data_IF_904005153487
#
_entry.id   IF_904005153487
#
_cell.length_a   1.000
_cell.length_b   1.000
_cell.length_c   1.000
_cell.angle_alpha   90.00
_cell.angle_beta   90.00
_cell.angle_gamma   90.00
#
_symmetry.space_group_name_H-M   'P 1'
#
loop_
_entity.id
_entity.type
_entity.pdbx_description
1 polymer ?
#
# COMPACT_ATOMS: atom_id res chain seq x y z
N UNK A 1 4.75 -39.74 -18.49
CA UNK A 1 4.96 -38.63 -17.61
C UNK A 1 3.47 -38.29 -16.85
N UNK A 2 3.04 -38.03 -15.60
CA UNK A 2 2.28 -38.27 -14.50
C UNK A 2 1.58 -37.08 -14.64
N UNK A 3 0.34 -37.31 -14.16
CA UNK A 3 -1.12 -36.41 -14.33
C UNK A 3 -0.50 -35.07 -13.45
N UNK A 4 -0.10 -35.48 -11.97
CA UNK A 4 0.27 -34.83 -10.70
C UNK A 4 0.95 -33.81 -11.37
N UNK A 5 2.52 -34.00 -11.98
CA UNK A 5 3.29 -33.36 -12.38
C UNK A 5 2.35 -32.09 -13.37
N UNK A 6 1.83 -31.89 -14.07
CA UNK A 6 1.00 -31.42 -14.62
C UNK A 6 0.05 -30.45 -13.99
N UNK A 7 -0.83 -30.68 -13.18
CA UNK A 7 -1.42 -30.39 -12.30
C UNK A 7 -0.47 -29.17 -10.89
N UNK A 8 0.36 -29.36 -10.73
CA UNK A 8 1.02 -28.89 -9.79
C UNK A 8 1.56 -27.16 -10.81
N UNK A 9 1.93 -27.95 -12.05
CA UNK A 9 2.73 -26.46 -13.01
C UNK A 9 1.72 -25.62 -12.85
N UNK A 10 0.83 -26.33 -13.12
CA UNK A 10 -0.55 -24.97 -13.61
C UNK A 10 -1.02 -23.96 -12.99
N UNK A 11 -1.30 -25.08 -11.27
CA UNK A 11 -1.44 -24.21 -10.09
C UNK A 11 -0.29 -22.86 -9.43
N UNK A 12 1.11 -23.53 -10.03
CA UNK A 12 1.91 -22.90 -10.14
C UNK A 12 2.08 -21.45 -11.18
N UNK A 13 1.95 -21.27 -11.81
CA UNK A 13 1.99 -20.88 -13.47
C UNK A 13 0.57 -19.79 -12.70
N UNK A 14 -0.94 -20.11 -12.61
CA UNK A 14 -1.74 -19.13 -12.25
C UNK A 14 -1.52 -18.14 -11.11
N UNK A 15 -0.66 -18.87 -10.44
CA UNK A 15 -0.52 -18.33 -8.83
C UNK A 15 0.68 -17.01 -9.39
N UNK A 16 1.15 -17.30 -10.23
CA UNK A 16 2.13 -16.16 -10.58
C UNK A 16 1.59 -14.72 -11.52
N UNK A 17 0.50 -15.70 -12.26
CA UNK A 17 0.38 -15.08 -13.29
C UNK A 17 -1.21 -13.83 -12.16
N UNK A 18 -1.51 -14.07 -11.22
CA UNK A 18 -2.28 -13.57 -10.48
C UNK A 18 -1.83 -12.36 -9.85
N UNK A 19 -0.19 -13.00 -9.14
CA UNK A 19 0.80 -11.50 -8.17
C UNK A 19 0.98 -10.81 -9.54
N UNK A 20 1.47 -11.21 -10.64
CA UNK A 20 1.95 -10.19 -11.68
C UNK A 20 0.46 -9.44 -12.53
N UNK A 21 -0.38 -9.23 -12.54
CA UNK A 21 -1.56 -9.11 -12.92
C UNK A 21 -1.91 -7.78 -11.51
N UNK A 22 -2.03 -8.76 -9.86
CA UNK A 22 -1.83 -7.81 -9.19
C UNK A 22 -1.14 -6.56 -8.62
N UNK A 23 0.01 -6.94 -9.51
CA UNK A 23 0.97 -6.15 -9.17
C UNK A 23 1.50 -4.63 -10.44
N UNK A 24 0.65 -5.18 -11.53
CA UNK A 24 0.52 -4.24 -12.38
C UNK A 24 -0.97 -3.23 -12.29
N UNK A 25 -1.52 -3.65 -11.99
CA UNK A 25 -3.09 -3.40 -11.36
C UNK A 25 -2.57 -2.16 -10.29
N UNK A 26 -1.96 -2.55 -9.38
CA UNK A 26 -1.46 -1.76 -8.32
C UNK A 26 -0.53 -0.49 -8.71
N UNK A 27 0.36 -0.69 -10.04
CA UNK A 27 1.24 -0.28 -10.42
C UNK A 27 0.91 0.96 -10.89
N UNK A 28 -0.47 0.34 -12.14
CA UNK A 28 -1.34 1.55 -12.62
C UNK A 28 -1.81 2.47 -11.97
N UNK A 29 -2.69 1.66 -10.67
CA UNK A 29 -3.64 2.66 -9.75
C UNK A 29 -2.35 3.97 -8.95
N UNK A 30 -1.22 3.69 -9.19
CA UNK A 30 0.04 4.33 -8.10
C UNK A 30 0.44 5.28 -9.53
N UNK A 31 0.47 5.11 -10.46
CA UNK A 31 0.98 5.71 -11.55
C UNK A 31 -0.27 6.88 -11.89
N UNK A 32 -1.56 6.91 -12.21
CA UNK A 32 -2.61 7.28 -12.29
C UNK A 32 -2.69 8.55 -11.05
N UNK A 33 -2.72 7.77 -9.71
CA UNK A 33 -2.93 8.65 -8.46
C UNK A 33 -1.60 9.80 -8.85
N UNK A 34 -0.76 9.64 -9.03
CA UNK A 34 0.84 10.42 -9.37
C UNK A 34 0.98 11.17 -10.18
N UNK A 35 0.34 11.28 -11.69
CA UNK A 35 -0.62 11.82 -12.71
C UNK A 35 -1.40 12.82 -12.54
N UNK A 36 -2.47 12.12 -12.17
CA UNK A 36 -4.10 13.28 -11.11
C UNK A 36 -3.21 14.28 -10.57
N UNK A 37 -2.55 13.75 -9.13
CA UNK A 37 -1.86 14.44 -8.24
C UNK A 37 -0.80 15.77 -8.89
N UNK A 38 -0.07 15.20 -9.95
CA UNK A 38 0.93 16.13 -10.71
C UNK A 38 0.39 17.34 -11.40
N UNK A 39 -0.70 17.40 -12.43
CA UNK A 39 -1.55 17.63 -13.03
C UNK A 39 -2.40 18.81 -12.08
N UNK A 40 -2.77 18.47 -11.34
CA UNK A 40 -3.76 19.31 -9.73
C UNK A 40 -2.66 20.35 -9.85
N UNK A 41 -1.49 19.61 -8.99
CA UNK A 41 -0.11 20.18 -8.77
C UNK A 41 0.14 21.75 -9.57
N UNK A 42 0.14 21.73 -11.26
CA UNK A 42 0.33 22.51 -12.32
C UNK A 42 -0.47 23.39 -12.38
N UNK A 43 -1.78 23.01 -12.60
CA UNK A 43 -2.72 23.77 -13.02
C UNK A 43 -3.73 24.11 -11.65
N UNK A 44 -3.03 24.44 -10.61
CA UNK A 44 -4.19 25.22 -9.31
C UNK A 44 -3.13 25.41 -8.57
N UNK A 45 -1.99 26.38 -8.97
CA UNK A 45 -1.29 27.69 -8.16
C UNK A 45 -2.10 28.85 -7.46
N UNK A 46 -2.99 28.67 -7.55
CA UNK A 46 -3.95 29.73 -6.89
C UNK A 46 -3.86 29.21 -5.60
N UNK A 47 -3.31 30.75 -4.13
CA UNK A 47 -2.63 30.33 -2.72
C UNK A 47 -4.15 30.34 -2.26
N UNK A 48 -3.98 29.31 -1.64
CA UNK A 48 -5.18 29.37 -0.35
C UNK A 48 -4.64 29.13 1.06
N UNK A 49 -5.39 29.37 1.92
CA UNK A 49 -5.47 28.96 3.51
C UNK A 49 -6.03 28.32 3.59
N UNK A 50 -5.32 26.50 4.23
CA UNK A 50 -5.87 26.00 4.89
C UNK A 50 -6.71 25.79 6.27
N UNK A 51 -7.80 25.72 6.36
CA UNK A 51 -8.33 26.09 8.01
C UNK A 51 -8.74 24.47 8.76
N UNK A 52 -7.22 24.77 9.33
CA UNK A 52 -7.81 23.11 10.29
C UNK A 52 -8.97 23.62 11.52
N UNK A 53 -9.20 22.44 12.25
CA UNK A 53 -9.89 23.02 13.48
C UNK A 53 -8.96 23.14 14.54
N UNK A 54 -7.60 23.61 14.65
CA UNK A 54 -6.85 23.90 15.27
C UNK A 54 -5.88 24.56 15.27
N UNK A 55 -5.72 24.97 14.30
CA UNK A 55 -4.54 25.79 13.67
C UNK A 55 -4.95 26.23 12.30
N UNK A 56 -4.24 27.51 11.85
CA UNK A 56 -4.55 28.46 10.80
C UNK A 56 -3.14 27.84 10.03
N UNK A 57 -2.97 27.29 8.63
CA UNK A 57 -1.68 27.06 8.02
C UNK A 57 -1.54 28.04 7.03
N UNK A 58 -0.68 28.41 6.69
CA UNK A 58 -0.03 29.34 5.77
C UNK A 58 -0.41 29.45 4.16
N UNK A 59 -0.20 30.41 3.86
CA UNK A 59 -0.74 30.65 2.70
C UNK A 59 -0.08 29.68 1.43
N UNK A 60 -0.31 28.82 0.85
CA UNK A 60 0.35 27.91 -0.22
C UNK A 60 -0.76 27.69 -1.19
N UNK A 61 -0.32 26.90 -2.40
CA UNK A 61 -0.94 26.74 -3.11
C UNK A 61 -2.13 25.30 -3.37
N UNK A 62 -2.75 25.35 -3.73
CA UNK A 62 -3.93 24.43 -3.56
C UNK A 62 -3.01 22.83 -4.27
N UNK A 63 -2.63 22.99 -5.29
CA UNK A 63 -1.61 21.91 -5.72
C UNK A 63 -0.62 21.60 -4.58
N UNK A 64 0.22 22.28 -3.64
CA UNK A 64 0.84 21.97 -2.79
C UNK A 64 -0.34 21.27 -1.56
N UNK A 65 -1.35 21.66 -1.08
CA UNK A 65 -1.85 21.00 -0.18
C UNK A 65 -2.57 19.42 -0.72
N UNK A 66 -2.86 19.52 -1.50
CA UNK A 66 -3.66 18.02 -2.52
C UNK A 66 -1.97 17.33 -1.87
N UNK A 67 -1.10 17.54 -2.77
CA UNK A 67 -0.31 16.49 -2.68
C UNK A 67 0.48 16.46 -1.33
N UNK A 68 0.52 16.95 -0.17
CA UNK A 68 1.10 17.41 1.17
C UNK A 68 -0.51 16.08 1.99
N UNK A 69 -1.83 16.02 1.45
CA UNK A 69 -2.37 15.51 2.32
C UNK A 69 -2.45 14.02 1.60
N UNK A 70 -2.35 13.86 0.28
CA UNK A 70 -2.15 12.67 -0.54
C UNK A 70 -0.86 12.04 -0.31
N UNK A 71 0.07 12.19 -0.07
CA UNK A 71 1.39 12.46 0.77
C UNK A 71 1.26 11.34 1.91
N UNK A 72 0.59 11.94 3.34
CA UNK A 72 0.17 11.94 4.28
C UNK A 72 -0.61 10.64 4.06
N UNK A 73 -1.60 10.68 3.23
CA UNK A 73 -2.35 9.31 3.18
C UNK A 73 -2.03 8.18 2.79
N UNK A 74 -0.99 8.11 2.23
CA UNK A 74 -0.28 7.60 1.04
C UNK A 74 0.99 6.67 2.28
N UNK A 75 1.41 7.54 3.29
CA UNK A 75 2.18 7.09 4.42
C UNK A 75 1.47 6.13 5.53
N UNK A 76 0.03 7.03 5.43
CA UNK A 76 -0.94 5.75 6.67
C UNK A 76 -1.68 4.30 6.14
N UNK A 77 -1.48 4.30 4.68
CA UNK A 77 -1.96 3.00 3.73
C UNK A 77 -0.87 2.05 4.36
N UNK A 78 0.38 2.75 4.06
CA UNK A 78 1.77 1.82 4.15
C UNK A 78 1.78 1.81 5.62
N UNK A 79 1.74 2.14 6.90
CA UNK A 79 1.34 2.19 8.02
C UNK A 79 0.62 1.25 8.60
N UNK A 80 -0.66 1.60 7.91
CA UNK A 80 -1.79 0.59 8.34
C UNK A 80 -1.42 -1.32 7.82
N UNK A 81 -1.27 -0.71 6.24
CA UNK A 81 -0.36 -2.44 6.06
C UNK A 81 0.67 -3.31 6.93
N UNK A 82 1.45 -2.41 7.11
CA UNK A 82 2.59 -2.63 7.60
C UNK A 82 2.20 -3.67 9.35
N UNK A 83 1.79 -2.36 9.88
CA UNK A 83 0.87 -3.21 11.14
C UNK A 83 0.11 -4.09 11.02
N UNK A 84 -0.54 -4.89 10.36
CA UNK A 84 -1.66 -5.51 10.03
C UNK A 84 -0.44 -7.05 9.47
N UNK A 85 0.42 -6.71 9.08
CA UNK A 85 1.77 -7.93 8.66
C UNK A 85 2.79 -8.12 10.00
N UNK A 86 2.78 -7.08 10.79
CA UNK A 86 3.30 -7.10 11.96
C UNK A 86 2.56 -7.82 12.89
N UNK A 87 1.49 -7.96 13.26
CA UNK A 87 0.78 -8.61 13.87
C UNK A 87 0.26 -9.67 13.31
N UNK A 88 0.23 -10.36 12.29
CA UNK A 88 0.52 -11.63 12.15
C UNK A 88 1.91 -12.31 12.35
N UNK A 89 2.80 -11.60 12.02
CA UNK A 89 4.12 -12.31 12.51
C UNK A 89 4.30 -12.58 13.58
N UNK A 90 3.78 -11.31 14.49
CA UNK A 90 3.62 -11.66 16.13
C UNK A 90 3.01 -13.08 17.09
N UNK A 91 2.07 -13.43 16.28
CA UNK A 91 1.07 -14.27 16.05
C UNK A 91 1.56 -15.68 16.04
N UNK A 92 2.52 -15.06 15.21
CA UNK A 92 3.54 -16.97 14.30
C UNK A 92 4.71 -17.24 15.15
N UNK A 93 5.14 -16.10 16.23
CA UNK A 93 6.23 -15.98 16.76
C UNK A 93 5.84 -17.19 18.29
N UNK A 94 4.52 -16.23 18.94
CA UNK A 94 4.37 -17.08 20.20
C UNK A 94 3.55 -18.67 19.60
N UNK A 95 3.30 -18.84 18.79
CA UNK A 95 2.91 -20.37 18.11
C UNK A 95 3.61 -21.00 18.14
N UNK A 96 4.96 -20.39 17.46
CA UNK A 96 6.46 -21.24 17.31
C UNK A 96 6.79 -21.78 18.59
N UNK A 97 7.11 -20.76 19.68
CA UNK A 97 6.92 -20.68 21.12
C UNK A 97 6.66 -22.17 21.88
N UNK A 98 5.49 -22.19 21.60
CA UNK A 98 4.44 -23.09 22.20
C UNK A 98 4.52 -24.45 21.75
N UNK A 99 4.69 -24.32 20.41
CA UNK A 99 5.40 -26.18 19.72
C UNK A 99 6.44 -26.31 20.07
N UNK A 100 7.84 -25.57 20.74
CA UNK A 100 9.11 -26.08 20.91
C UNK A 100 8.85 -26.83 22.24
N UNK A 101 8.28 -25.93 22.81
CA UNK A 101 7.91 -26.82 24.49
C UNK A 101 7.11 -27.50 24.55
N UNK A 102 6.28 -28.10 23.78
CA UNK A 102 5.93 -29.35 23.77
C UNK A 102 6.39 -30.57 23.33
N UNK A 103 8.15 -30.80 22.67
CA UNK A 103 8.62 -31.60 22.16
C UNK A 103 9.34 -31.74 23.22
N UNK A 104 9.87 -31.65 24.81
CA UNK A 104 10.59 -32.10 25.81
C UNK A 104 10.01 -32.13 26.40
#
# INVERSE_FOLDING_TARGET
MSSKVLGSLAVCVRGISLRLVLFLLKSFFFFLALAIGAIFAVYNDEQISVHFVFVQASHASVGFWLLLFMFVGVLLGIFSSSLMVFRYYRILLKSKKNVGADSE
#
